data_IF_432730142339
#
_entry.id   IF_432730142339
#
_cell.length_a   1.000
_cell.length_b   1.000
_cell.length_c   1.000
_cell.angle_alpha   90.00
_cell.angle_beta   90.00
_cell.angle_gamma   90.00
#
_symmetry.space_group_name_H-M   'P 1'
#
loop_
_entity.id
_entity.type
_entity.pdbx_description
1 polymer ?
#
# COMPACT_ATOMS: atom_id res chain seq x y z
N UNK A 1 -22.86 33.81 -58.03
CA UNK A 1 -23.61 33.21 -57.46
C UNK A 1 -23.48 33.66 -55.27
N UNK A 2 -24.47 34.48 -55.07
CA UNK A 2 -25.59 34.97 -55.58
C UNK A 2 -26.73 34.39 -55.32
N UNK A 3 -27.95 34.64 -55.33
CA UNK A 3 -28.14 35.88 -54.30
C UNK A 3 -29.62 35.41 -53.89
N UNK A 4 -29.68 36.35 -52.39
CA UNK A 4 -31.45 35.72 -51.51
C UNK A 4 -32.49 36.09 -51.95
N UNK A 5 -33.36 35.63 -51.59
CA UNK A 5 -34.72 36.79 -50.71
C UNK A 5 -35.91 35.91 -50.13
N UNK A 6 -36.06 36.25 -49.23
CA UNK A 6 -37.44 36.49 -48.44
C UNK A 6 -38.60 36.64 -49.23
N UNK A 7 -39.79 36.70 -48.53
CA UNK A 7 -40.85 36.94 -47.87
C UNK A 7 -41.85 36.43 -47.15
N UNK A 8 -43.16 36.57 -46.67
CA UNK A 8 -43.96 37.69 -45.52
C UNK A 8 -44.99 37.01 -45.05
N UNK A 9 -44.78 37.42 -43.39
CA UNK A 9 -46.22 38.00 -43.28
C UNK A 9 -47.29 36.77 -42.76
N UNK A 10 -48.49 37.21 -42.07
CA UNK A 10 -48.75 38.01 -40.70
C UNK A 10 -49.88 37.06 -39.92
N UNK A 11 -49.85 38.16 -38.63
CA UNK A 11 -50.49 37.77 -37.28
C UNK A 11 -52.15 37.56 -37.26
N UNK A 12 -52.77 37.14 -36.29
CA UNK A 12 -53.99 37.37 -35.93
C UNK A 12 -54.71 36.80 -34.71
N UNK A 13 -55.41 37.39 -33.69
CA UNK A 13 -55.78 37.85 -32.60
C UNK A 13 -56.99 36.70 -31.57
N UNK A 14 -56.51 36.56 -30.48
CA UNK A 14 -57.38 35.65 -29.54
C UNK A 14 -57.83 36.23 -28.50
N UNK A 15 -58.61 36.17 -27.49
CA UNK A 15 -58.96 37.08 -26.45
C UNK A 15 -59.79 36.65 -25.68
N UNK A 16 -59.01 36.69 -23.70
CA UNK A 16 -59.63 37.10 -22.67
C UNK A 16 -61.13 35.72 -21.97
N UNK A 17 -61.01 35.22 -21.41
CA UNK A 17 -62.33 35.56 -20.10
C UNK A 17 -61.31 35.09 -18.70
N UNK A 18 -61.95 36.15 -17.44
CA UNK A 18 -61.31 36.36 -16.43
C UNK A 18 -62.80 35.74 -15.16
N UNK A 19 -62.18 34.84 -14.68
CA UNK A 19 -63.66 34.68 -13.43
C UNK A 19 -63.17 34.67 -11.99
N UNK A 20 -63.44 35.92 -11.45
CA UNK A 20 -63.02 35.71 -9.93
C UNK A 20 -64.04 35.64 -9.55
N UNK A 21 -63.93 34.54 -8.01
CA UNK A 21 -65.55 34.26 -7.04
C UNK A 21 -64.49 34.14 -5.11
N UNK A 22 -64.46 35.13 -4.55
CA UNK A 22 -64.43 35.42 -3.18
C UNK A 22 -65.26 34.69 -2.49
N UNK A 23 -65.11 34.42 -0.98
CA UNK A 23 -65.68 34.66 0.15
C UNK A 23 -64.48 33.58 1.26
N UNK A 24 -64.41 34.23 2.19
CA UNK A 24 -63.60 33.68 3.73
C UNK A 24 -64.55 32.89 4.41
N UNK A 25 -63.81 31.27 5.48
CA UNK A 25 -64.47 31.83 6.40
C UNK A 25 -63.26 30.99 7.45
N UNK A 26 -63.34 31.59 8.44
CA UNK A 26 -61.91 31.69 9.47
C UNK A 26 -61.81 30.54 10.26
N UNK A 27 -60.30 30.24 10.52
CA UNK A 27 -60.87 28.99 11.42
C UNK A 27 -58.75 28.93 12.42
N UNK A 28 -58.91 29.55 13.76
CA UNK A 28 -57.73 28.92 14.48
C UNK A 28 -56.36 29.56 14.32
N UNK A 29 -55.43 30.09 15.02
CA UNK A 29 -54.12 30.05 14.83
C UNK A 29 -53.65 29.04 15.47
N UNK A 30 -52.39 28.92 15.40
CA UNK A 30 -51.23 28.05 15.73
C UNK A 30 -49.75 28.34 15.42
N UNK A 31 -49.15 28.51 16.18
CA UNK A 31 -47.42 29.25 16.39
C UNK A 31 -46.49 28.15 14.98
N UNK A 32 -45.76 29.14 14.66
CA UNK A 32 -44.88 28.51 13.78
C UNK A 32 -43.56 27.96 14.65
N UNK A 33 -43.49 26.43 14.28
CA UNK A 33 -42.31 25.10 14.12
C UNK A 33 -40.85 25.92 14.04
N UNK A 34 -39.78 25.90 14.63
CA UNK A 34 -38.88 25.93 14.13
C UNK A 34 -38.21 25.13 12.94
N UNK A 35 -37.45 25.71 12.44
CA UNK A 35 -36.51 24.87 11.21
C UNK A 35 -35.59 23.44 12.06
N UNK A 36 -36.06 22.54 11.57
CA UNK A 36 -35.46 21.00 12.07
C UNK A 36 -33.95 21.35 11.45
N UNK A 37 -33.59 21.57 13.12
CA UNK A 37 -31.80 20.83 12.95
C UNK A 37 -31.46 19.77 12.44
N UNK A 38 -30.63 19.43 11.24
CA UNK A 38 -29.98 18.35 11.02
C UNK A 38 -28.85 17.63 12.08
N UNK A 39 -29.58 16.71 12.42
CA UNK A 39 -28.52 15.51 13.56
C UNK A 39 -27.43 16.03 13.21
N UNK A 40 -26.68 15.54 14.12
CA UNK A 40 -25.48 15.01 14.23
C UNK A 40 -24.89 13.61 13.73
N UNK A 41 -25.53 13.08 13.29
CA UNK A 41 -25.21 11.52 13.00
C UNK A 41 -24.34 10.76 11.68
N UNK A 42 -23.41 11.80 12.74
CA UNK A 42 -22.37 10.59 11.61
C UNK A 42 -21.14 10.49 12.70
N UNK A 43 -20.95 10.30 14.12
CA UNK A 43 -20.55 9.64 14.93
C UNK A 43 -20.77 7.98 15.21
N UNK A 44 -21.62 7.11 14.62
CA UNK A 44 -21.86 5.65 14.77
C UNK A 44 -21.83 5.10 14.18
N UNK A 45 -20.75 5.04 13.04
CA UNK A 45 -20.57 4.78 11.87
C UNK A 45 -19.78 3.25 12.28
N UNK A 46 -19.59 2.80 13.59
CA UNK A 46 -18.99 1.90 14.32
C UNK A 46 -19.67 0.22 14.05
N UNK A 47 -20.79 0.25 13.30
CA UNK A 47 -21.97 -0.98 13.55
C UNK A 47 -22.10 -1.51 11.74
N UNK A 48 -20.95 -1.08 10.91
CA UNK A 48 -21.21 -1.53 9.32
C UNK A 48 -20.28 -2.01 8.49
N UNK A 49 -18.69 -1.39 9.18
CA UNK A 49 -17.32 -1.96 8.26
C UNK A 49 -16.57 -2.78 8.78
N UNK A 50 -17.60 -3.92 9.52
CA UNK A 50 -16.56 -5.32 9.36
C UNK A 50 -16.84 -5.92 8.10
N UNK A 51 -15.63 -5.25 7.31
CA UNK A 51 -15.31 -6.24 6.57
C UNK A 51 -14.89 -7.33 7.10
N UNK A 52 -14.90 -8.76 6.75
CA UNK A 52 -13.98 -9.99 7.45
C UNK A 52 -12.78 -9.89 7.45
N UNK A 53 -11.83 -8.97 8.51
CA UNK A 53 -10.68 -9.20 8.02
C UNK A 53 -10.13 -10.21 8.85
N UNK A 54 -8.81 -10.47 8.40
CA UNK A 54 -7.84 -11.79 8.98
C UNK A 54 -8.05 -11.92 10.33
N UNK A 55 -8.71 -12.28 11.26
CA UNK A 55 -8.57 -12.16 13.15
C UNK A 55 -7.18 -12.58 13.33
N UNK A 56 -6.23 -12.98 12.62
CA UNK A 56 -5.07 -13.63 13.48
C UNK A 56 -3.99 -12.46 14.20
N UNK A 57 -5.02 -11.11 14.18
CA UNK A 57 -3.80 -9.84 15.07
C UNK A 57 -2.38 -9.76 14.61
N UNK A 58 -2.47 -10.05 13.17
CA UNK A 58 -0.80 -9.27 12.60
C UNK A 58 -1.45 -8.42 11.90
N UNK A 59 -0.28 -7.83 10.80
CA UNK A 59 -0.28 -6.65 10.19
C UNK A 59 -1.55 -5.32 10.16
N UNK A 60 -1.44 -4.85 12.02
CA UNK A 60 -2.07 -4.03 11.67
C UNK A 60 -1.65 -2.64 11.63
N UNK A 61 -0.69 -2.37 10.97
CA UNK A 61 0.25 -1.42 9.89
C UNK A 61 0.78 -2.32 8.82
N UNK A 62 1.09 -1.59 8.10
CA UNK A 62 1.60 -2.61 6.86
C UNK A 62 3.13 -3.01 7.27
N UNK A 63 3.66 -4.29 6.77
CA UNK A 63 5.16 -4.76 7.07
C UNK A 63 6.17 -3.97 7.37
N UNK A 64 6.58 -4.12 7.71
CA UNK A 64 8.78 -3.63 7.53
C UNK A 64 9.42 -4.53 7.02
N UNK A 65 10.64 -4.58 6.23
CA UNK A 65 11.42 -5.67 6.36
C UNK A 65 12.48 -5.45 5.39
N UNK A 66 12.73 -6.79 4.77
CA UNK A 66 13.90 -6.65 3.95
C UNK A 66 13.35 -8.10 2.83
N UNK A 67 13.68 -8.65 2.00
CA UNK A 67 13.38 -9.31 0.59
C UNK A 67 14.85 -9.78 -0.11
N UNK A 68 15.23 -11.25 -0.60
CA UNK A 68 15.98 -11.44 -1.20
C UNK A 68 16.17 -10.87 -2.58
N UNK A 69 15.25 -10.62 -3.55
CA UNK A 69 14.70 -11.07 -4.71
C UNK A 69 15.02 -10.03 -5.77
N UNK A 70 14.90 -8.70 -5.27
CA UNK A 70 15.36 -7.47 -6.31
C UNK A 70 16.66 -7.74 -6.41
N UNK A 71 17.53 -7.89 -5.48
CA UNK A 71 19.12 -7.75 -5.60
C UNK A 71 19.98 -8.80 -6.15
N UNK A 72 19.40 -10.08 -5.12
CA UNK A 72 19.90 -11.81 -5.51
C UNK A 72 19.55 -13.12 -6.16
N UNK A 73 18.26 -12.53 -6.60
CA UNK A 73 17.39 -13.59 -7.34
C UNK A 73 18.05 -14.52 -6.11
N UNK A 74 18.06 -15.86 -7.19
CA UNK A 74 18.25 -17.46 -6.86
C UNK A 74 19.49 -17.22 -5.95
N UNK A 75 20.55 -16.24 -5.99
CA UNK A 75 21.79 -16.44 -5.77
C UNK A 75 22.18 -16.02 -3.98
N UNK A 76 21.03 -17.26 -3.24
CA UNK A 76 21.12 -17.23 -1.49
C UNK A 76 21.96 -18.21 -0.91
N UNK A 77 21.94 -17.97 0.16
CA UNK A 77 22.50 -19.07 0.80
C UNK A 77 22.41 -18.49 2.11
N UNK A 78 22.52 -19.52 3.32
CA UNK A 78 23.12 -18.93 4.94
C UNK A 78 23.88 -18.33 5.28
N UNK A 79 24.48 -17.74 4.86
CA UNK A 79 25.79 -16.66 5.21
C UNK A 79 24.89 -15.54 4.98
N UNK A 80 24.53 -15.23 3.62
CA UNK A 80 24.22 -14.16 3.01
C UNK A 80 23.05 -13.81 4.20
N UNK A 81 21.94 -14.56 4.40
CA UNK A 81 21.05 -14.09 5.18
C UNK A 81 20.91 -13.79 6.93
N UNK A 82 22.27 -14.41 7.39
CA UNK A 82 22.53 -13.98 8.45
C UNK A 82 23.64 -12.51 8.71
N UNK A 83 24.22 -12.32 7.25
CA UNK A 83 25.44 -11.01 7.45
C UNK A 83 24.01 -9.65 6.89
N UNK A 84 22.84 -10.15 6.52
CA UNK A 84 21.86 -9.29 6.18
C UNK A 84 21.05 -9.04 7.74
N UNK A 85 20.80 -10.21 8.13
CA UNK A 85 19.93 -9.40 9.59
C UNK A 85 20.97 -8.88 10.12
N UNK A 86 22.33 -8.97 10.18
CA UNK A 86 23.24 -8.09 10.91
C UNK A 86 23.51 -6.91 10.82
N UNK A 87 23.50 -6.98 9.18
CA UNK A 87 23.11 -5.39 8.95
C UNK A 87 22.22 -4.73 9.10
N UNK A 88 21.30 -5.04 9.12
CA UNK A 88 19.70 -4.90 9.37
C UNK A 88 19.39 -3.93 11.04
N UNK A 89 20.18 -4.55 11.88
CA UNK A 89 20.31 -4.53 13.10
C UNK A 89 21.41 -3.30 13.23
N UNK A 90 22.72 -4.21 12.93
CA UNK A 90 23.81 -2.30 12.92
C UNK A 90 23.61 -1.05 12.26
N UNK A 91 23.22 -1.34 11.13
CA UNK A 91 22.61 -0.10 10.64
C UNK A 91 21.55 0.74 11.59
N UNK A 92 20.80 0.02 12.15
CA UNK A 92 20.24 0.79 12.82
C UNK A 92 18.26 0.36 12.07
N UNK A 93 18.41 -0.04 11.07
CA UNK A 93 17.10 -0.13 10.55
C UNK A 93 16.22 -1.26 10.98
N UNK A 94 16.15 -2.05 11.35
CA UNK A 94 16.02 -3.02 12.80
C UNK A 94 15.25 -2.34 13.60
N UNK A 95 15.76 -1.30 14.58
CA UNK A 95 15.25 -0.28 15.51
C UNK A 95 14.31 1.25 14.80
N UNK A 96 14.09 0.59 13.96
CA UNK A 96 13.13 1.47 12.96
C UNK A 96 11.45 0.66 12.65
N UNK A 97 11.67 -0.61 12.86
CA UNK A 97 10.52 -1.56 12.59
C UNK A 97 10.55 -2.04 11.57
N UNK A 98 12.12 -2.34 10.60
CA UNK A 98 12.35 -2.76 9.84
C UNK A 98 12.60 -4.75 10.26
N UNK A 99 11.60 -5.44 10.36
CA UNK A 99 11.73 -6.73 12.08
C UNK A 99 11.80 -7.73 10.96
N UNK A 100 11.18 -8.02 9.60
CA UNK A 100 10.93 -8.75 8.77
C UNK A 100 12.23 -9.37 8.06
N UNK A 101 12.84 -10.63 7.72
CA UNK A 101 13.90 -11.38 6.88
C UNK A 101 13.43 -11.93 5.81
N UNK A 102 12.75 -11.47 4.78
CA UNK A 102 12.28 -12.59 4.18
C UNK A 102 13.14 -13.15 2.96
N UNK A 103 13.23 -14.60 2.74
CA UNK A 103 13.63 -15.40 1.99
C UNK A 103 12.54 -15.41 0.93
N UNK A 104 12.94 -14.67 -0.58
CA UNK A 104 12.16 -15.28 -1.76
C UNK A 104 12.18 -16.46 -2.11
N UNK A 105 12.15 -17.54 -3.46
CA UNK A 105 12.67 -18.06 -4.41
C UNK A 105 13.82 -18.97 -4.05
N UNK A 106 13.96 -20.03 -4.54
CA UNK A 106 15.31 -21.22 -4.50
C UNK A 106 15.87 -20.96 -3.41
N UNK A 107 14.94 -21.09 -2.41
CA UNK A 107 16.02 -21.57 -0.91
C UNK A 107 15.66 -23.32 -1.07
N UNK A 108 15.15 -23.51 -1.23
CA UNK A 108 14.50 -25.33 -0.73
C UNK A 108 15.50 -26.33 -2.27
N UNK A 109 15.25 -27.41 -1.88
CA UNK A 109 15.54 -28.58 -2.86
C UNK A 109 14.74 -28.50 -3.95
N UNK A 110 15.02 -28.76 -5.13
CA UNK A 110 14.19 -29.27 -6.40
C UNK A 110 12.77 -30.29 -6.33
N UNK A 111 13.53 -31.35 -4.89
CA UNK A 111 12.13 -32.25 -4.61
C UNK A 111 12.00 -32.41 -3.25
N UNK A 112 10.73 -32.64 -2.81
CA UNK A 112 10.12 -32.98 -1.73
C UNK A 112 10.92 -34.56 -1.30
N UNK A 113 11.37 -34.42 0.19
CA UNK A 113 11.11 -35.40 0.92
C UNK A 113 10.59 -37.13 0.58
N UNK A 114 11.07 -37.95 0.90
CA UNK A 114 9.94 -39.27 1.04
C UNK A 114 8.92 -39.18 1.58
N UNK A 115 8.79 -38.15 2.90
CA UNK A 115 7.52 -37.79 3.58
C UNK A 115 6.01 -36.51 3.04
N UNK A 116 6.95 -36.15 1.80
CA UNK A 116 6.41 -35.17 1.06
C UNK A 116 6.35 -33.58 1.67
N UNK A 117 7.53 -33.37 2.37
CA UNK A 117 7.54 -32.31 3.27
C UNK A 117 9.05 -31.43 2.31
N UNK A 118 8.56 -30.35 2.26
CA UNK A 118 9.92 -29.26 1.65
C UNK A 118 10.82 -29.37 2.81
N UNK A 119 12.05 -29.33 1.78
CA UNK A 119 13.41 -29.28 2.52
C UNK A 119 14.23 -28.38 2.09
N UNK A 120 15.26 -27.54 3.09
CA UNK A 120 15.86 -26.52 1.91
C UNK A 120 17.60 -27.03 1.42
N UNK A 121 17.61 -26.01 0.54
CA UNK A 121 18.99 -26.95 -0.30
C UNK A 121 20.05 -27.04 0.74
N UNK A 122 20.33 -28.04 1.04
CA UNK A 122 21.50 -28.63 1.66
C UNK A 122 22.67 -27.72 1.70
N UNK A 123 23.09 -27.42 0.37
CA UNK A 123 24.27 -26.35 0.03
C UNK A 123 24.51 -25.17 0.37
N UNK A 124 22.89 -24.82 -0.23
CA UNK A 124 23.35 -23.14 0.37
C UNK A 124 22.60 -23.03 1.46
N UNK A 125 21.68 -23.78 2.44
CA UNK A 125 21.00 -23.24 3.98
C UNK A 125 21.35 -24.91 4.46
N UNK A 126 22.65 -25.52 4.50
CA UNK A 126 23.45 -26.51 5.59
C UNK A 126 22.87 -27.10 6.83
N UNK A 127 22.69 -25.51 7.93
CA UNK A 127 21.62 -25.56 8.86
C UNK A 127 20.73 -26.03 9.27
N UNK A 128 19.91 -25.73 7.72
CA UNK A 128 18.82 -25.75 7.49
C UNK A 128 17.54 -24.79 7.86
N UNK A 129 16.84 -24.38 7.05
CA UNK A 129 15.74 -22.84 7.81
C UNK A 129 15.42 -22.85 9.38
N UNK A 130 15.32 -24.11 10.08
CA UNK A 130 14.92 -23.87 11.48
C UNK A 130 16.26 -23.16 12.06
N UNK A 131 17.38 -23.79 12.44
CA UNK A 131 18.63 -22.67 12.66
C UNK A 131 19.07 -21.19 12.34
N UNK A 132 18.76 -20.97 10.76
CA UNK A 132 18.08 -19.56 10.50
C UNK A 132 17.38 -18.91 11.33
N UNK A 133 16.15 -19.41 11.66
CA UNK A 133 15.22 -18.93 11.65
C UNK A 133 15.55 -18.77 13.38
N UNK A 134 16.31 -19.43 13.99
CA UNK A 134 16.40 -19.01 15.38
C UNK A 134 17.71 -18.35 15.83
N UNK A 135 18.41 -18.24 14.63
CA UNK A 135 19.66 -16.96 14.62
C UNK A 135 18.72 -15.42 14.03
N UNK A 136 18.12 -15.19 13.06
CA UNK A 136 17.17 -14.54 12.72
C UNK A 136 16.19 -14.11 14.32
N UNK A 137 15.85 -14.60 14.73
CA UNK A 137 15.20 -14.43 16.05
C UNK A 137 16.25 -13.79 17.17
N UNK A 138 17.32 -14.50 17.37
CA UNK A 138 18.19 -14.21 18.65
C UNK A 138 19.12 -12.27 18.02
N UNK A 139 18.40 -12.06 16.74
CA UNK A 139 18.90 -10.67 16.59
C UNK A 139 17.56 -9.79 16.95
N UNK A 140 16.34 -10.73 17.44
CA UNK A 140 15.36 -9.79 17.34
C UNK A 140 14.48 -9.23 16.52
N UNK A 141 14.59 -9.89 15.04
CA UNK A 141 14.03 -10.33 13.95
C UNK A 141 13.23 -11.33 13.57
N UNK A 142 12.56 -11.20 13.35
CA UNK A 142 11.14 -12.40 12.28
C UNK A 142 12.28 -12.65 10.78
N UNK A 143 12.05 -14.06 10.48
CA UNK A 143 12.19 -14.97 9.58
C UNK A 143 10.82 -14.81 8.93
N UNK A 144 10.82 -14.70 7.64
CA UNK A 144 10.00 -14.80 6.02
C UNK A 144 10.58 -15.79 5.33
N UNK A 145 9.51 -16.61 4.76
CA UNK A 145 9.65 -17.43 3.36
C UNK A 145 9.08 -16.89 2.56
N UNK A 146 9.03 -17.95 1.55
CA UNK A 146 8.65 -18.04 0.17
C UNK A 146 7.79 -19.65 -0.04
N UNK A 147 6.71 -19.35 -0.56
CA UNK A 147 6.10 -20.59 -1.52
C UNK A 147 5.09 -20.23 -2.58
N UNK A 148 4.71 -21.05 -2.99
CA UNK A 148 3.68 -20.77 -4.39
C UNK A 148 2.58 -21.47 -4.61
N UNK A 149 1.37 -21.13 -4.78
CA UNK A 149 -0.01 -21.68 -4.74
C UNK A 149 0.09 -22.59 -6.35
N UNK A 150 0.63 -23.20 -6.41
CA UNK A 150 1.00 -23.98 -7.71
C UNK A 150 1.45 -25.16 -7.20
N UNK A 151 2.15 -25.89 -8.78
CA UNK A 151 2.73 -27.10 -8.26
C UNK A 151 4.63 -27.22 -8.55
N UNK A 152 4.60 -25.61 -8.87
CA UNK A 152 6.02 -25.37 -8.69
C UNK A 152 6.28 -23.87 -8.73
N UNK A 153 7.45 -23.32 -7.66
CA UNK A 153 7.66 -21.71 -7.56
C UNK A 153 8.10 -21.15 -9.02
N UNK A 154 8.13 -19.97 -9.31
CA UNK A 154 8.30 -19.40 -9.94
C UNK A 154 9.63 -19.31 -10.80
N UNK A 155 10.83 -20.00 -10.02
CA UNK A 155 11.86 -20.19 -10.94
C UNK A 155 11.85 -21.53 -11.41
N UNK A 156 10.83 -22.58 -11.13
CA UNK A 156 10.84 -23.39 -11.24
C UNK A 156 12.20 -24.45 -10.31
N UNK A 157 13.07 -23.23 -9.77
CA UNK A 157 13.74 -24.69 -9.14
C UNK A 157 13.57 -25.04 -7.75
N UNK A 158 12.29 -24.94 -7.21
CA UNK A 158 11.90 -26.12 -5.89
C UNK A 158 10.27 -25.90 -5.78
N UNK A 159 9.91 -26.49 -5.23
CA UNK A 159 8.20 -27.28 -5.07
C UNK A 159 7.30 -26.06 -4.38
N UNK A 160 6.31 -25.94 -5.27
CA UNK A 160 5.40 -25.09 -4.94
C UNK A 160 4.27 -25.65 -3.60
N UNK A 161 3.28 -25.17 -3.09
CA UNK A 161 2.49 -25.71 -1.77
C UNK A 161 1.13 -25.94 -2.19
N UNK A 162 0.73 -26.22 -3.64
CA UNK A 162 -0.73 -26.09 -4.31
C UNK A 162 -1.06 -28.26 -3.56
N UNK A 163 -2.20 -28.51 -2.99
CA UNK A 163 -2.47 -29.90 -2.16
C UNK A 163 -1.34 -30.43 -1.06
N UNK A 164 -0.10 -29.50 -0.61
CA UNK A 164 0.26 -29.71 0.75
C UNK A 164 0.68 -28.70 1.45
N UNK A 165 -0.77 -27.90 1.25
CA UNK A 165 -0.82 -26.53 2.12
C UNK A 165 -0.94 -27.10 3.80
N UNK A 166 -1.95 -27.81 3.94
CA UNK A 166 -1.78 -28.12 5.42
C UNK A 166 -0.40 -28.98 5.71
N UNK A 167 0.47 -29.49 5.14
CA UNK A 167 1.79 -30.14 5.47
C UNK A 167 2.96 -29.11 5.26
N UNK A 168 2.90 -27.86 4.28
CA UNK A 168 3.77 -27.04 4.45
C UNK A 168 3.85 -26.28 5.45
N UNK A 169 2.25 -25.38 5.60
CA UNK A 169 2.07 -24.60 6.88
C UNK A 169 2.87 -24.86 8.06
N UNK A 170 2.90 -26.26 8.57
CA UNK A 170 3.09 -27.31 9.53
C UNK A 170 4.61 -27.48 9.43
N UNK A 171 5.17 -27.41 8.28
CA UNK A 171 6.25 -27.56 8.37
C UNK A 171 7.49 -26.00 8.77
N UNK A 172 6.79 -24.79 8.31
CA UNK A 172 7.09 -23.82 8.29
C UNK A 172 7.12 -23.15 9.94
N UNK A 173 5.87 -23.96 10.36
CA UNK A 173 5.50 -23.50 11.85
C UNK A 173 6.51 -24.30 12.85
N UNK A 174 6.79 -25.65 12.43
CA UNK A 174 7.83 -26.22 12.98
C UNK A 174 9.52 -25.43 12.89
N UNK A 175 9.73 -24.91 11.93
CA UNK A 175 10.69 -23.66 11.17
C UNK A 175 10.50 -22.56 12.15
N UNK A 176 9.70 -22.44 12.94
CA UNK A 176 9.96 -20.98 13.20
C UNK A 176 9.45 -19.98 12.54
N UNK A 177 9.04 -20.20 10.68
CA UNK A 177 8.77 -19.05 10.35
C UNK A 177 7.53 -17.61 11.06
N UNK A 178 7.85 -16.96 10.22
CA UNK A 178 6.95 -15.80 11.08
C UNK A 178 6.33 -15.07 10.03
N UNK A 179 6.15 -15.47 8.37
CA UNK A 179 6.00 -14.20 7.52
C UNK A 179 6.07 -15.71 6.12
N UNK A 180 4.65 -15.77 5.62
CA UNK A 180 4.77 -16.64 4.17
C UNK A 180 4.34 -15.31 2.85
N UNK A 181 5.63 -15.46 1.97
CA UNK A 181 4.86 -14.51 0.40
C UNK A 181 4.46 -15.92 0.08
N UNK A 182 3.16 -15.52 -0.73
CA UNK A 182 2.39 -16.92 -1.33
C UNK A 182 2.24 -16.95 -2.57
N UNK A 183 3.01 -17.23 -3.96
CA UNK A 183 3.12 -16.88 -5.45
C UNK A 183 2.10 -17.60 -6.21
N UNK A 184 2.17 -17.52 -7.51
CA UNK A 184 0.72 -18.04 -8.30
C UNK A 184 1.43 -18.57 -9.55
N UNK A 185 2.59 -18.96 -10.25
CA UNK A 185 3.19 -19.33 -10.60
C UNK A 185 2.44 -21.14 -10.63
N UNK A 186 2.54 -21.56 -12.13
CA UNK A 186 2.81 -22.99 -12.01
C UNK A 186 1.58 -23.96 -11.58
N UNK A 187 0.25 -22.87 -11.43
CA UNK A 187 -1.27 -22.58 -11.39
C UNK A 187 -1.80 -23.51 -12.15
N UNK A 188 -2.59 -24.48 -12.04
CA UNK A 188 -3.94 -25.48 -12.98
C UNK A 188 -4.88 -24.33 -13.48
N UNK A 189 -4.44 -23.30 -13.96
CA UNK A 189 -5.75 -21.97 -14.31
C UNK A 189 -6.65 -22.21 -13.17
N UNK A 190 -6.79 -22.49 -12.09
CA UNK A 190 -8.02 -22.53 -10.74
C UNK A 190 -7.65 -21.62 -10.08
N UNK A 191 -8.89 -20.25 -10.17
CA UNK A 191 -9.09 -19.26 -9.18
C UNK A 191 -7.93 -18.97 -7.93
N UNK A 192 -7.52 -18.39 -7.88
CA UNK A 192 -6.62 -17.15 -6.91
C UNK A 192 -7.59 -17.68 -5.30
N UNK A 193 -9.19 -16.92 -5.77
CA UNK A 193 -9.91 -17.24 -4.93
C UNK A 193 -10.15 -18.18 -3.79
N UNK A 194 -10.23 -19.79 -5.24
CA UNK A 194 -10.45 -20.85 -4.90
C UNK A 194 -8.89 -21.50 -3.65
N UNK A 195 -7.51 -21.76 -4.03
CA UNK A 195 -6.36 -21.86 -3.69
C UNK A 195 -6.02 -21.04 -2.45
N UNK A 196 -5.83 -19.97 -2.53
CA UNK A 196 -5.27 -19.07 -1.43
C UNK A 196 -5.74 -19.25 0.11
N UNK A 197 -7.63 -19.50 -0.28
CA UNK A 197 -7.87 -20.08 1.46
C UNK A 197 -7.27 -20.64 2.26
N UNK A 198 -7.12 -22.13 1.15
CA UNK A 198 -6.52 -23.69 1.51
C UNK A 198 -5.33 -22.99 2.57
N UNK A 199 -4.39 -22.32 1.94
CA UNK A 199 -3.21 -21.78 2.73
C UNK A 199 -3.32 -20.89 4.14
N UNK A 200 -4.18 -19.56 3.74
CA UNK A 200 -4.86 -19.00 5.04
C UNK A 200 -5.08 -20.31 6.04
N UNK A 201 -6.35 -21.31 5.42
CA UNK A 201 -7.03 -21.99 6.95
C UNK A 201 -5.78 -22.68 6.99
N UNK A 202 -4.89 -23.18 6.59
CA UNK A 202 -3.27 -23.94 6.83
C UNK A 202 -2.31 -23.59 8.40
N UNK A 203 -2.01 -22.07 7.47
CA UNK A 203 -1.26 -21.36 8.45
C UNK A 203 -1.82 -20.92 9.94
N UNK A 204 -3.47 -20.74 10.20
CA UNK A 204 -4.11 -20.50 11.12
C UNK A 204 -4.30 -21.69 11.63
N UNK A 205 -4.28 -23.01 10.76
CA UNK A 205 -4.14 -24.49 11.98
C UNK A 205 -2.55 -25.21 11.89
N UNK A 206 -1.66 -24.32 11.57
CA UNK A 206 -0.31 -24.53 11.91
C UNK A 206 0.13 -24.67 13.28
N UNK A 207 -0.68 -24.01 14.41
CA UNK A 207 -0.21 -23.63 15.73
C UNK A 207 0.94 -22.63 16.01
N UNK A 208 1.02 -21.73 14.65
CA UNK A 208 1.85 -20.27 15.02
C UNK A 208 1.59 -19.35 14.22
N UNK A 209 1.20 -17.95 14.72
CA UNK A 209 1.33 -16.68 13.70
C UNK A 209 2.11 -16.10 12.88
N UNK A 210 1.38 -16.78 11.89
CA UNK A 210 2.15 -16.67 10.23
C UNK A 210 1.70 -15.19 9.55
N UNK A 211 2.15 -14.26 9.43
CA UNK A 211 2.08 -13.35 7.87
C UNK A 211 1.52 -13.76 7.18
N UNK A 212 0.34 -13.77 6.37
CA UNK A 212 -0.15 -13.92 4.81
C UNK A 212 0.44 -12.88 4.14
N UNK A 213 1.47 -13.00 3.24
CA UNK A 213 1.10 -11.94 2.00
C UNK A 213 0.98 -12.79 0.83
N UNK A 214 0.03 -12.37 -0.07
CA UNK A 214 -0.41 -13.17 -1.31
C UNK A 214 0.57 -12.09 -2.51
N UNK A 215 0.85 -13.02 -3.62
CA UNK A 215 1.60 -12.83 -4.36
C UNK A 215 0.84 -13.14 -5.79
N UNK A 216 -0.46 -12.50 -6.05
CA UNK A 216 -0.97 -13.02 -7.26
C UNK A 216 -1.22 -11.92 -8.49
N UNK A 217 -0.37 -11.49 -7.94
CA UNK A 217 -0.04 -9.92 -9.24
C UNK A 217 -1.22 -8.76 -9.46
N UNK A 218 -2.35 -9.09 -8.57
CA UNK A 218 -3.37 -8.46 -8.37
C UNK A 218 -4.48 -9.35 -9.79
N UNK A 219 -4.32 -10.64 -10.01
CA UNK A 219 -5.46 -11.24 -10.35
C UNK A 219 -7.11 -11.44 -10.00
N UNK A 220 -7.64 -11.11 -10.28
CA UNK A 220 -9.13 -11.30 -10.00
C UNK A 220 -9.44 -10.10 -8.72
N UNK A 221 -8.28 -9.19 -8.47
CA UNK A 221 -8.71 -7.95 -7.90
C UNK A 221 -8.76 -8.08 -6.33
N UNK A 222 -7.74 -8.49 -5.70
CA UNK A 222 -7.65 -9.31 -4.50
C UNK A 222 -8.03 -8.33 -3.17
N UNK A 223 -7.72 -6.92 -4.01
CA UNK A 223 -8.36 -5.90 -2.72
C UNK A 223 -10.18 -5.94 -1.63
N UNK A 224 -10.45 -6.67 -3.50
CA UNK A 224 -12.28 -6.75 -2.76
C UNK A 224 -12.30 -8.86 -1.91
N UNK A 225 -11.48 -9.15 -2.13
CA UNK A 225 -11.43 -10.35 -1.09
C UNK A 225 -10.67 -10.99 -0.56
N UNK A 226 -9.36 -10.71 -0.80
CA UNK A 226 -7.91 -11.15 0.09
C UNK A 226 -7.88 -10.66 1.53
N UNK A 227 -8.30 -9.33 1.94
CA UNK A 227 -8.53 -8.83 3.26
C UNK A 227 -9.32 -10.03 4.38
N UNK A 228 -9.75 -10.77 3.79
CA UNK A 228 -10.60 -12.26 4.70
C UNK A 228 -9.83 -13.46 5.15
N UNK A 229 -8.35 -13.44 4.36
CA UNK A 229 -8.16 -14.56 4.35
C UNK A 229 -6.12 -14.77 4.34
N UNK A 230 -5.72 -13.05 4.49
CA UNK A 230 -3.85 -12.84 4.03
C UNK A 230 -3.92 -11.35 4.64
N UNK A 231 -3.23 -10.78 5.23
CA UNK A 231 -2.14 -9.46 5.98
C UNK A 231 -1.81 -8.58 4.72
N UNK A 232 -1.39 -8.59 3.50
CA UNK A 232 -1.15 -7.98 2.36
C UNK A 232 -1.75 -8.95 1.18
N UNK A 233 -1.66 -7.95 -0.06
CA UNK A 233 -2.02 -9.06 -1.26
C UNK A 233 -1.18 -7.79 -2.79
N UNK A 234 -0.94 -8.41 -3.33
CA UNK A 234 0.00 -7.76 -4.46
C UNK A 234 -1.20 -7.58 -5.00
N UNK A 235 -0.91 -5.95 -6.05
CA UNK A 235 -1.90 -5.31 -6.86
C UNK A 235 -1.39 -5.62 -8.14
N UNK A 236 -0.45 -5.76 -8.72
CA UNK A 236 0.47 -5.65 -9.67
C UNK A 236 0.99 -6.57 -10.13
N UNK A 237 1.90 -6.68 -11.23
CA UNK A 237 2.96 -7.99 -11.73
C UNK A 237 3.82 -6.81 -11.06
N UNK A 238 5.29 -7.68 -11.27
CA UNK A 238 6.34 -7.38 -10.50
C UNK A 238 7.39 -5.92 -10.29
N UNK A 239 7.83 -5.18 -9.92
CA UNK A 239 8.43 -4.26 -9.68
C UNK A 239 9.74 -4.43 -10.83
N UNK A 240 10.36 -2.92 -10.92
CA UNK A 240 11.76 -3.44 -11.68
C UNK A 240 12.50 -2.25 -11.17
N UNK A 241 13.75 -1.80 -10.81
CA UNK A 241 14.70 -0.39 -10.83
C UNK A 241 14.54 0.31 -11.98
N UNK A 242 13.40 1.19 -12.41
CA UNK A 242 13.08 2.18 -13.18
C UNK A 242 12.12 2.52 -12.97
N UNK A 243 12.41 4.20 -13.26
CA UNK A 243 10.74 5.40 -13.81
C UNK A 243 9.42 4.85 -13.71
N UNK A 244 9.62 4.24 -14.80
CA UNK A 244 8.32 3.83 -15.57
C UNK A 244 7.69 2.68 -14.97
N UNK A 245 8.84 1.58 -14.14
CA UNK A 245 8.19 0.57 -13.76
C UNK A 245 7.33 1.18 -12.33
N UNK A 246 7.97 1.54 -11.71
CA UNK A 246 7.83 2.18 -10.41
C UNK A 246 6.35 3.15 -10.20
N UNK A 247 6.65 3.83 -11.36
CA UNK A 247 4.98 4.89 -11.31
C UNK A 247 3.98 4.40 -11.56
N UNK A 248 4.01 3.24 -12.66
CA UNK A 248 2.86 2.57 -13.49
C UNK A 248 2.62 1.72 -12.03
N UNK A 249 3.90 0.81 -11.19
CA UNK A 249 3.19 0.16 -10.10
C UNK A 249 1.86 1.06 -9.01
N UNK A 250 2.70 2.12 -8.60
CA UNK A 250 2.20 3.29 -7.82
C UNK A 250 0.69 3.52 -8.37
N UNK A 251 0.16 4.04 -10.30
CA UNK A 251 -1.04 4.32 -10.65
C UNK A 251 -1.99 3.09 -10.36
N UNK A 252 -1.69 1.55 -10.99
CA UNK A 252 -2.17 0.58 -10.59
C UNK A 252 -2.68 0.12 -9.36
N UNK A 253 -1.92 0.65 -8.09
CA UNK A 253 -2.60 0.19 -7.06
C UNK A 253 -3.56 1.49 -6.68
N UNK A 254 -2.98 2.74 -7.00
CA UNK A 254 -4.30 4.29 -6.66
C UNK A 254 -5.65 3.82 -6.06
N UNK A 255 -5.91 2.95 -7.43
CA UNK A 255 -7.82 2.83 -7.20
C UNK A 255 -8.08 1.52 -6.31
N UNK A 256 -7.01 1.10 -5.59
CA UNK A 256 -7.19 -0.05 -4.48
C UNK A 256 -7.67 0.87 -3.01
N UNK A 257 -6.96 2.24 -3.20
CA UNK A 257 -6.87 2.93 -1.64
C UNK A 257 -8.30 3.21 -0.78
N UNK A 258 -9.49 2.58 -1.29
CA UNK A 258 -10.71 1.99 -0.70
C UNK A 258 -10.88 0.63 0.20
N UNK A 259 -9.63 -0.26 0.28
CA UNK A 259 -9.73 -1.84 0.45
C UNK A 259 -8.64 -1.79 1.63
N UNK A 260 -7.92 -1.51 1.49
CA UNK A 260 -6.21 -1.32 2.90
C UNK A 260 -7.13 -1.01 3.90
N UNK A 261 -6.72 -1.37 5.04
CA UNK A 261 -6.07 -0.84 6.40
C UNK A 261 -6.22 -1.92 7.51
N UNK A 262 -5.69 -1.53 8.55
CA UNK A 262 -5.33 -2.29 9.82
C UNK A 262 -5.71 -4.01 9.78
N UNK A 263 -4.67 -4.97 9.79
CA UNK A 263 -5.11 -6.04 9.17
C UNK A 263 -4.85 -6.70 7.41
N UNK A 264 -4.78 -5.99 6.67
CA UNK A 264 -5.03 -6.04 5.43
C UNK A 264 -4.55 -4.88 4.19
N UNK A 265 -3.30 -5.20 3.33
CA UNK A 265 -3.05 -3.78 2.76
C UNK A 265 -2.81 -4.14 1.47
N UNK A 266 -3.05 -3.09 0.66
CA UNK A 266 -2.65 -3.85 -0.91
C UNK A 266 -1.01 -3.09 -1.07
N UNK A 267 -0.71 -4.27 -1.63
CA UNK A 267 0.99 -4.69 -1.73
C UNK A 267 1.39 -3.72 -3.30
N UNK A 268 1.79 -2.62 -3.80
CA UNK A 268 2.27 -2.56 -5.05
C UNK A 268 4.14 -2.99 -5.27
N UNK A 269 4.46 -4.02 -4.34
CA UNK A 269 5.85 -4.48 -4.83
C UNK A 269 6.63 -3.77 -3.88
N UNK A 270 8.27 -4.26 -3.98
CA UNK A 270 9.18 -4.17 -3.07
C UNK A 270 9.82 -3.04 -3.14
N UNK A 271 10.51 -2.30 -2.12
CA UNK A 271 11.26 -1.27 -2.16
C UNK A 271 12.79 -1.19 -3.60
N UNK A 272 12.93 -0.70 -4.86
CA UNK A 272 14.47 -0.67 -5.59
C UNK A 272 15.42 0.28 -4.68
N UNK A 273 14.69 0.94 -3.94
CA UNK A 273 15.69 2.06 -3.13
C UNK A 273 17.28 0.99 -2.85
N UNK A 274 17.85 1.60 -3.53
CA UNK A 274 19.34 1.53 -3.47
C UNK A 274 19.97 0.61 -4.31
N UNK A 275 19.34 -0.02 -5.35
CA UNK A 275 19.32 -0.43 -6.68
C UNK A 275 20.64 -0.42 -7.88
N UNK A 276 20.24 1.15 -7.81
CA UNK A 276 21.42 1.63 -8.55
C UNK A 276 20.93 1.88 -10.06
N UNK A 277 19.80 1.81 -10.58
CA UNK A 277 19.27 2.13 -12.20
C UNK A 277 18.62 4.01 -11.84
N UNK A 278 17.72 3.83 -11.14
CA UNK A 278 16.90 5.17 -10.24
C UNK A 278 17.78 6.27 -9.72
N UNK A 279 17.52 7.65 -9.76
CA UNK A 279 18.53 8.31 -9.32
C UNK A 279 17.91 8.89 -7.72
N UNK A 280 18.30 9.28 -6.83
CA UNK A 280 18.30 9.84 -5.46
C UNK A 280 17.08 10.30 -5.31
N UNK A 281 16.61 10.84 -5.99
CA UNK A 281 15.23 11.75 -5.99
C UNK A 281 13.93 11.02 -6.70
N UNK A 282 14.14 10.00 -8.10
CA UNK A 282 13.62 9.08 -7.95
C UNK A 282 13.10 8.34 -6.74
N UNK A 283 14.33 7.36 -6.38
CA UNK A 283 14.02 6.78 -4.97
C UNK A 283 13.17 7.52 -4.00
N UNK A 284 13.65 8.72 -3.69
CA UNK A 284 13.08 9.92 -2.48
C UNK A 284 11.29 9.96 -3.28
N UNK A 285 10.79 10.13 -4.47
CA UNK A 285 9.68 9.82 -4.93
C UNK A 285 8.94 7.86 -4.70
N UNK A 286 10.05 7.69 -4.68
CA UNK A 286 8.95 5.81 -4.44
C UNK A 286 8.67 5.59 -3.15
N UNK A 287 10.14 5.83 -2.30
CA UNK A 287 9.51 5.43 -0.86
C UNK A 287 8.84 6.65 -0.01
N UNK A 288 8.59 7.50 -0.86
CA UNK A 288 7.15 8.73 -0.20
C UNK A 288 5.71 8.01 -0.92
N UNK A 289 5.93 7.58 -1.89
CA UNK A 289 4.76 6.90 -2.30
C UNK A 289 4.05 5.88 -1.72
N UNK A 290 5.09 4.76 -1.35
CA UNK A 290 4.68 3.97 -0.65
C UNK A 290 4.63 4.26 0.75
N UNK A 291 5.15 5.23 1.28
CA UNK A 291 4.98 5.16 2.53
C UNK A 291 3.45 6.11 2.72
N UNK A 292 2.79 6.79 2.22
CA UNK A 292 1.52 6.94 1.97
C UNK A 292 0.83 6.78 1.43
N UNK A 293 0.85 5.53 0.15
CA UNK A 293 -0.51 4.41 -0.15
C UNK A 293 0.01 3.43 0.92
N UNK A 294 0.74 3.22 2.04
CA UNK A 294 0.71 2.43 3.07
C UNK A 294 1.01 0.81 2.39
N UNK A 295 1.84 1.02 1.45
CA UNK A 295 2.53 -0.36 1.20
C UNK A 295 3.14 -0.63 2.05
N UNK A 296 3.57 -2.23 1.92
CA UNK A 296 4.54 -2.79 2.86
C UNK A 296 5.90 -2.05 2.27
N UNK A 297 6.80 -1.53 3.29
CA UNK A 297 8.23 -1.03 3.55
C UNK A 297 9.52 -2.32 3.22
N UNK A 298 9.03 -3.49 2.32
CA UNK A 298 10.10 -4.51 2.33
C UNK A 298 11.29 -3.99 1.00
N UNK A 299 12.80 -4.01 1.64
CA UNK A 299 14.14 -3.17 1.22
C UNK A 299 14.34 -4.45 0.19
N UNK A 300 14.59 -4.07 -1.07
CA UNK A 300 15.00 -5.02 -1.97
C UNK A 300 16.35 -5.21 -2.57
N UNK A 301 16.81 -4.19 -1.60
CA UNK A 301 18.45 -3.99 -1.73
C UNK A 301 19.55 -4.39 -0.93
N UNK A 302 20.81 -4.46 -1.10
CA UNK A 302 21.85 -5.08 -0.45
C UNK A 302 22.25 -4.46 0.68
N UNK A 303 21.08 -4.33 1.95
CA UNK A 303 21.64 -3.89 3.43
C UNK A 303 23.09 -3.55 3.94
N UNK A 304 23.85 -4.41 3.45
CA UNK A 304 24.97 -5.36 3.93
C UNK A 304 26.41 -4.04 3.36
N UNK A 305 25.39 -3.33 2.29
CA UNK A 305 26.51 -2.29 1.33
C UNK A 305 26.16 -1.33 0.67
N UNK A 306 24.73 -0.38 1.60
CA UNK A 306 24.60 0.73 0.81
C UNK A 306 25.15 1.70 1.17
N UNK A 307 25.02 2.98 0.85
CA UNK A 307 25.66 3.97 0.38
C UNK A 307 24.77 5.28 1.34
N UNK A 308 25.41 6.10 1.82
CA UNK A 308 24.62 6.76 2.86
C UNK A 308 23.65 7.27 2.85
N UNK A 309 23.41 7.71 1.22
CA UNK A 309 22.02 8.32 0.47
C UNK A 309 21.02 7.01 0.82
N UNK A 310 21.30 5.86 0.32
CA UNK A 310 20.28 4.78 0.43
C UNK A 310 19.95 4.94 1.80
N UNK A 311 20.52 4.73 3.21
CA UNK A 311 20.32 4.87 4.31
C UNK A 311 20.00 5.91 4.58
N UNK A 312 20.42 7.26 4.10
CA UNK A 312 19.59 8.31 4.52
C UNK A 312 17.80 8.51 3.96
N UNK A 313 17.75 7.74 2.66
CA UNK A 313 16.18 7.70 2.61
C UNK A 313 15.32 6.67 3.36
N UNK A 314 15.70 5.25 3.29
CA UNK A 314 15.26 3.90 4.03
C UNK A 314 15.08 4.59 5.79
N UNK A 315 15.89 4.97 6.23
CA UNK A 315 16.26 5.73 7.82
C UNK A 315 14.92 6.80 8.01
N UNK A 316 14.26 7.06 7.43
CA UNK A 316 13.48 8.67 7.82
C UNK A 316 12.20 8.32 8.53
N UNK A 317 12.40 8.16 9.69
CA UNK A 317 11.36 7.99 11.08
C UNK A 317 10.60 8.55 10.39
N UNK A 318 10.23 10.06 9.50
CA UNK A 318 9.20 10.72 9.90
C UNK A 318 8.06 10.44 9.07
N UNK A 319 8.98 9.99 6.69
CA UNK A 319 7.87 9.29 6.42
C UNK A 319 7.49 7.31 6.22
N UNK A 320 8.48 6.98 7.70
CA UNK A 320 8.07 5.47 8.01
C UNK A 320 6.81 5.76 8.87
N UNK A 321 6.97 6.63 10.01
CA UNK A 321 5.87 7.01 10.60
C UNK A 321 4.52 7.33 9.69
N UNK A 322 4.49 8.33 8.96
CA UNK A 322 2.91 8.19 7.48
C UNK A 322 3.01 6.91 7.21
N UNK A 323 3.77 5.84 6.77
CA UNK A 323 3.33 4.20 6.62
C UNK A 323 2.88 3.72 7.95
N UNK A 324 3.42 3.69 8.81
CA UNK A 324 2.92 3.09 10.10
C UNK A 324 1.77 3.74 11.01
N UNK A 325 1.34 5.17 10.81
CA UNK A 325 0.02 5.41 11.43
C UNK A 325 -0.64 4.86 11.36
N UNK A 326 -1.64 4.78 12.92
CA UNK A 326 -2.49 3.57 13.45
C UNK A 326 -4.13 4.25 13.02
N UNK A 327 -4.16 5.03 12.04
CA UNK A 327 -5.48 5.28 11.28
C UNK A 327 -5.29 4.42 10.23
N UNK A 328 -4.24 4.09 9.44
CA UNK A 328 -4.19 2.98 8.80
C UNK A 328 -4.96 3.17 6.90
N UNK A 329 -5.21 4.29 7.00
CA UNK A 329 -5.97 4.44 5.82
C UNK A 329 -5.15 4.99 3.97
N UNK A 330 -4.90 4.07 3.45
CA UNK A 330 -4.19 4.49 2.24
C UNK A 330 -4.53 5.53 2.11
N UNK A 331 -3.10 6.22 1.42
CA UNK A 331 -3.28 8.04 0.72
C UNK A 331 -3.26 7.29 -0.90
N UNK A 332 -3.85 8.72 -1.78
CA UNK A 332 -4.06 8.27 -2.68
C UNK A 332 -3.77 9.43 -3.60
N UNK A 333 -3.67 9.42 -5.00
CA UNK A 333 -3.96 9.97 -5.89
C UNK A 333 -5.33 11.41 -5.81
N UNK A 334 -5.16 12.73 -5.40
CA UNK A 334 -6.06 13.56 -5.32
C UNK A 334 -6.11 14.96 -6.40
N UNK A 335 -4.84 14.84 -7.34
CA UNK A 335 -5.29 15.76 -8.39
C UNK A 335 -4.18 15.34 -9.11
N UNK A 336 -4.27 15.52 -10.70
CA UNK A 336 -2.92 15.56 -11.40
C UNK A 336 -3.65 16.65 -12.67
N UNK A 337 -2.14 16.83 -13.00
CA UNK A 337 -2.27 17.92 -13.95
C UNK A 337 -1.05 17.84 -15.03
N UNK A 338 -1.18 16.92 -15.88
CA UNK A 338 -0.22 16.25 -16.73
C UNK A 338 0.18 15.60 -15.80
N UNK A 339 1.90 15.42 -15.56
CA UNK A 339 3.00 14.99 -14.95
C UNK A 339 3.01 15.46 -13.50
N UNK A 340 2.13 16.67 -13.58
CA UNK A 340 1.90 17.42 -11.65
C UNK A 340 1.18 16.87 -11.17
N UNK A 341 1.69 16.23 -9.83
CA UNK A 341 0.72 15.21 -8.82
C UNK A 341 0.50 15.86 -7.63
N UNK A 342 -0.51 15.58 -7.15
CA UNK A 342 -1.27 15.59 -5.43
C UNK A 342 -1.70 14.65 -5.02
N UNK A 343 -0.88 14.00 -3.99
CA UNK A 343 -1.52 12.92 -3.41
C UNK A 343 -1.21 13.04 -2.17
N UNK A 344 -2.73 12.51 -1.44
CA UNK A 344 -3.03 13.27 0.15
C UNK A 344 -3.71 11.47 0.83
N UNK A 345 -3.65 11.59 2.28
CA UNK A 345 -4.11 10.76 2.66
C UNK A 345 -4.21 11.25 4.30
N UNK A 346 -5.30 11.22 4.93
CA UNK A 346 -5.84 11.50 6.83
C UNK A 346 -4.93 10.89 7.36
N UNK A 347 -4.28 10.95 8.05
CA UNK A 347 -3.52 10.11 9.36
C UNK A 347 -3.99 10.76 11.11
N UNK A 348 -3.60 9.83 11.98
CA UNK A 348 -3.78 10.04 13.15
C UNK A 348 -4.26 11.08 13.85
N UNK A 349 -5.35 11.82 14.70
CA UNK A 349 -4.31 13.06 14.87
C UNK A 349 -4.97 14.31 14.11
N UNK A 350 -6.45 14.11 13.21
CA UNK A 350 -6.87 15.16 12.28
C UNK A 350 -5.56 15.52 11.59
N UNK A 351 -4.21 14.94 10.95
CA UNK A 351 -3.65 15.37 10.21
C UNK A 351 -4.10 15.06 8.70
N UNK A 352 -3.26 15.48 7.81
CA UNK A 352 -3.21 15.54 6.31
C UNK A 352 -1.53 14.44 5.85
N UNK A 353 -1.04 13.95 5.68
CA UNK A 353 0.05 13.18 4.67
C UNK A 353 -0.19 13.88 3.45
N UNK A 354 0.64 14.75 3.02
CA UNK A 354 0.50 15.41 1.36
C UNK A 354 1.93 14.91 1.01
N UNK A 355 1.82 14.23 -0.39
CA UNK A 355 2.96 14.59 -1.31
C UNK A 355 2.94 15.50 -2.68
N UNK A 356 3.43 16.16 -2.81
CA UNK A 356 3.89 16.83 -3.85
C UNK A 356 4.34 16.10 -5.17
N UNK A 357 4.41 15.86 -6.76
CA UNK A 357 5.10 15.14 -7.23
C UNK A 357 4.91 15.78 -8.84
N UNK A 358 6.35 15.70 -8.67
CA UNK A 358 6.43 16.20 -10.42
C UNK A 358 7.00 14.53 -11.04
N UNK A 359 6.20 14.09 -11.65
CA UNK A 359 6.53 13.13 -13.13
C UNK A 359 7.17 13.50 -14.32
N UNK A 360 7.32 15.24 -14.39
CA UNK A 360 7.70 15.57 -15.71
C UNK A 360 9.49 15.88 -15.51
N UNK A 361 9.92 15.83 -16.68
CA UNK A 361 11.12 15.58 -17.24
C UNK A 361 11.86 17.24 -16.86
N UNK A 362 11.12 18.46 -16.14
CA UNK A 362 11.91 19.37 -16.18
C UNK A 362 11.53 20.09 -14.37
N UNK A 363 12.41 20.96 -13.94
CA UNK A 363 11.68 21.64 -12.83
C UNK A 363 10.50 22.00 -12.86
N UNK A 364 8.98 22.07 -11.58
CA UNK A 364 7.99 22.93 -12.16
C UNK A 364 7.18 23.19 -10.67
N UNK A 365 6.53 24.14 -10.59
CA UNK A 365 5.66 24.24 -9.42
C UNK A 365 4.38 23.30 -8.77
N UNK A 366 4.30 22.52 -7.99
CA UNK A 366 3.31 21.95 -7.79
C UNK A 366 2.66 22.55 -6.65
N UNK A 367 1.09 22.10 -6.76
CA UNK A 367 0.15 22.92 -5.73
C UNK A 367 -0.72 22.10 -5.37
N UNK A 368 -0.97 21.80 -4.18
CA UNK A 368 -1.91 21.27 -3.12
C UNK A 368 -2.61 22.60 -2.65
N UNK A 369 -4.71 22.29 -2.69
CA UNK A 369 -4.98 23.56 -2.37
C UNK A 369 -5.79 23.05 -1.55
N UNK A 370 -6.47 23.58 -0.69
CA UNK A 370 -7.14 22.96 1.05
C UNK A 370 -8.60 21.78 0.30
N UNK A 371 -9.14 22.39 -1.04
CA UNK A 371 -10.33 21.59 -1.31
C UNK A 371 -9.98 20.20 -2.03
N UNK A 372 -8.65 20.00 -2.19
CA UNK A 372 -8.20 19.06 -2.93
C UNK A 372 -7.51 17.68 -1.46
N UNK A 373 -7.43 18.08 -0.74
CA UNK A 373 -6.46 17.28 0.23
C UNK A 373 -7.51 16.83 1.82
N UNK A 374 -8.99 17.64 1.15
CA UNK A 374 -9.63 17.28 2.06
C UNK A 374 -9.98 18.53 3.13
N UNK A 375 -9.02 19.42 3.52
CA UNK A 375 -9.46 20.43 4.77
C UNK A 375 -10.49 21.70 4.18
N UNK A 376 -11.29 22.53 5.28
CA UNK A 376 -11.39 23.27 4.82
C UNK A 376 -10.61 24.71 4.12
N UNK A 377 -11.14 25.67 3.22
CA UNK A 377 -9.87 26.86 2.92
C UNK A 377 -9.72 27.70 4.05
N UNK A 378 -10.66 27.98 5.00
CA UNK A 378 -10.04 28.61 6.42
C UNK A 378 -9.24 28.05 7.07
N UNK A 379 -9.28 26.95 7.45
CA UNK A 379 -7.89 26.00 7.93
C UNK A 379 -6.51 26.46 8.13
N UNK A 380 -5.92 26.96 9.15
CA UNK A 380 -4.64 27.25 9.38
C UNK A 380 -3.98 26.06 9.47
N UNK A 381 -2.36 25.25 9.30
CA UNK A 381 -2.26 24.29 9.21
C UNK A 381 -0.88 24.47 10.22
N UNK A 382 0.33 24.08 10.29
CA UNK A 382 1.96 23.45 10.47
C UNK A 382 1.91 22.92 9.46
N UNK A 383 2.65 23.01 8.62
CA UNK A 383 3.28 21.95 7.40
C UNK A 383 4.75 21.35 7.65
N UNK A 384 4.75 20.58 8.51
CA UNK A 384 6.12 19.33 8.53
C UNK A 384 6.65 18.87 7.26
N UNK A 385 7.81 19.50 6.69
CA UNK A 385 8.66 18.97 5.41
C UNK A 385 8.96 17.87 6.12
N UNK A 386 8.80 16.77 5.93
CA UNK A 386 9.46 15.27 6.29
C UNK A 386 10.59 15.02 5.82
N UNK A 387 11.17 15.78 4.21
CA UNK A 387 12.59 15.51 3.47
C UNK A 387 13.39 16.53 4.24
N UNK A 388 12.93 17.86 4.40
CA UNK A 388 14.05 18.64 4.72
C UNK A 388 13.56 19.08 6.65
N UNK A 389 12.87 18.35 7.11
CA UNK A 389 12.95 18.15 8.65
C UNK A 389 12.35 19.24 9.23
N UNK A 390 12.00 20.30 8.42
CA UNK A 390 11.68 22.18 8.74
C UNK A 390 10.28 21.87 9.14
N UNK A 391 9.85 22.91 9.72
CA UNK A 391 8.23 23.45 9.72
C UNK A 391 7.97 25.02 9.58
N UNK A 392 6.81 24.62 8.47
CA UNK A 392 6.39 26.35 7.84
C UNK A 392 5.36 26.24 8.92
N UNK A 393 5.25 27.25 9.32
CA UNK A 393 3.74 27.97 10.54
C UNK A 393 2.84 28.78 9.67
N UNK A 394 1.37 28.66 10.02
CA UNK A 394 0.44 29.32 9.79
C UNK A 394 0.08 29.31 8.10
N UNK A 395 -0.03 28.22 7.68
CA UNK A 395 -0.15 27.99 6.04
C UNK A 395 -1.78 27.75 6.32
N UNK A 396 -2.37 28.42 4.89
CA UNK A 396 -3.64 28.26 4.82
C UNK A 396 -3.97 28.67 3.62
N UNK A 397 -5.55 28.19 2.85
CA UNK A 397 -5.90 27.35 1.54
C UNK A 397 -5.19 26.75 0.55
N UNK A 398 -3.26 26.62 0.45
CA UNK A 398 -3.08 25.80 -0.27
C UNK A 398 -1.49 25.53 0.43
N UNK A 399 -0.62 24.71 -0.29
CA UNK A 399 0.67 24.20 -0.11
C UNK A 399 1.38 24.16 -1.75
N UNK A 400 2.25 25.27 -1.93
CA UNK A 400 3.25 25.19 -3.37
C UNK A 400 4.27 24.82 -3.01
N UNK A 401 5.25 24.44 -3.82
CA UNK A 401 6.70 24.20 -3.60
C UNK A 401 7.46 23.92 -5.46
N UNK A 402 8.10 24.64 -5.54
CA UNK A 402 8.80 23.95 -6.98
C UNK A 402 10.01 22.88 -6.58
N UNK A 403 9.67 21.95 -7.67
CA UNK A 403 10.14 20.60 -7.52
C UNK A 403 11.06 20.00 -8.55
N UNK A 404 11.90 19.72 -8.67
CA UNK A 404 12.71 19.39 -9.48
C UNK A 404 12.34 17.96 -10.40
N UNK A 405 12.60 17.73 -11.58
CA UNK A 405 12.61 16.36 -12.39
C UNK A 405 12.15 15.28 -11.67
N UNK A 406 11.48 14.48 -11.47
CA UNK A 406 11.05 13.22 -11.00
C UNK A 406 10.92 13.29 -9.68
N UNK A 407 11.70 14.46 -8.91
CA UNK A 407 11.44 14.00 -7.50
C UNK A 407 9.94 14.85 -6.48
N UNK A 408 9.88 15.00 -5.20
CA UNK A 408 9.22 14.86 -4.96
C UNK A 408 8.72 15.92 -3.14
N UNK A 409 7.88 16.55 -2.80
CA UNK A 409 7.88 17.39 -1.57
C UNK A 409 6.98 16.30 -0.62
N UNK A 410 7.54 16.08 0.13
CA UNK A 410 6.44 14.96 1.44
C UNK A 410 6.19 15.85 2.52
N UNK A 411 4.64 16.30 2.99
CA UNK A 411 4.26 17.23 4.18
C UNK A 411 3.52 16.25 4.92
N UNK A 412 3.53 16.25 6.25
CA UNK A 412 2.21 16.22 7.03
C UNK A 412 1.93 17.42 7.49
N UNK A 413 0.59 17.94 7.01
CA UNK A 413 0.15 19.34 7.71
C UNK A 413 -0.70 19.01 8.90
N UNK A 414 -0.66 19.40 9.94
CA UNK A 414 -1.22 19.44 10.97
C UNK A 414 -2.21 20.30 11.44
N UNK A 415 -3.74 20.54 11.32
CA UNK A 415 -4.35 22.06 11.67
C UNK A 415 -3.98 22.41 13.11
N UNK A 416 -4.51 23.48 13.36
CA UNK A 416 -4.62 24.60 14.64
C UNK A 416 -5.47 24.91 14.71
#
# INVERSE_FOLDING_TARGET
MATSFNSREQSVVGVVVVVAACVLYAGVASAGRPATSVSMDLLHGRGRIRRKLLENGLGLTPQMGWNSWNHFQCNINENLIKETADAMVSSGLAALGYEYVNLDDCWGELNRVSQGNLVANASAFPSGIKALADYVHSKGLKLGIYSDAGSQTCSGTMPGSLGHEEQDAKTFASWGVDYLKYDNCNNPGTSPKERYPIMSKALLNSGRKIFFSLCEWGQEDPATWASSIGNSWRTTDDIFDNWDSMTSRADLNDKWASYAGPGGWNDPDMLEVGNGVMTTEEYRSHFSIWALVKAPLLIGCDVRSMDYTTLMLLSNKEVIAVNQDGLGVQGKKVKSDGNLEVWAGPLSTNKVAVVLWNRGSSRATVTASWSDIGLNSTTVVKARDLWMHSTKRSIKGQISADIDSHACKMYVLSPQ
#
